data_IF_034525831302
#
_entry.id   IF_034525831302
#
_cell.length_a   1.000
_cell.length_b   1.000
_cell.length_c   1.000
_cell.angle_alpha   90.00
_cell.angle_beta   90.00
_cell.angle_gamma   90.00
#
_symmetry.space_group_name_H-M   'P 1'
#
loop_
_entity.id
_entity.type
_entity.pdbx_description
1 polymer ?
#
# COMPACT_ATOMS: atom_id res chain seq x y z
N UNK A 1 9.88 20.34 -11.69
CA UNK A 1 10.00 18.84 -12.21
C UNK A 1 9.21 18.74 -11.26
N UNK A 2 7.51 17.99 -11.16
CA UNK A 2 6.48 17.91 -10.61
C UNK A 2 6.64 15.75 -10.51
N UNK A 3 7.42 15.82 -9.13
CA UNK A 3 7.26 13.96 -8.75
C UNK A 3 5.94 13.90 -9.25
N UNK A 4 5.82 12.81 -10.07
CA UNK A 4 4.55 11.68 -9.95
C UNK A 4 4.48 10.51 -8.93
N UNK A 5 3.49 11.06 -8.75
CA UNK A 5 3.05 9.77 -7.33
C UNK A 5 2.97 8.37 -8.03
N UNK A 6 2.95 7.92 -9.32
CA UNK A 6 2.45 7.16 -9.98
C UNK A 6 4.20 5.90 -9.40
N UNK A 7 5.12 7.52 -9.99
CA UNK A 7 6.40 6.87 -10.02
C UNK A 7 6.98 6.66 -8.74
N UNK A 8 6.51 7.47 -7.60
CA UNK A 8 6.86 7.29 -6.52
C UNK A 8 6.54 6.19 -5.74
N UNK A 9 5.68 5.28 -6.11
CA UNK A 9 4.34 4.20 -5.34
C UNK A 9 4.86 3.05 -5.99
N UNK A 10 6.06 2.82 -7.18
CA UNK A 10 6.66 1.63 -7.69
C UNK A 10 7.77 1.26 -7.15
N UNK A 11 8.62 2.39 -6.02
CA UNK A 11 9.40 1.87 -5.03
C UNK A 11 9.10 1.25 -4.21
N UNK A 12 7.53 0.96 -3.69
CA UNK A 12 7.33 0.26 -2.71
C UNK A 12 6.29 -1.15 -3.34
N UNK A 13 6.07 -1.34 -4.65
CA UNK A 13 5.38 -2.43 -5.68
C UNK A 13 4.14 -1.91 -5.58
N UNK A 14 3.91 -0.50 -4.76
CA UNK A 14 2.38 -0.23 -5.01
C UNK A 14 1.89 0.59 -6.11
N UNK A 15 0.78 0.74 -6.21
CA UNK A 15 0.15 1.63 -7.09
C UNK A 15 -0.81 3.06 -6.88
N UNK A 16 -1.41 3.55 -7.62
CA UNK A 16 -2.71 4.76 -7.12
C UNK A 16 -4.02 4.30 -6.56
N UNK A 17 -4.02 2.90 -7.12
CA UNK A 17 -5.09 1.88 -7.16
C UNK A 17 -5.06 1.30 -5.49
N UNK A 18 -4.12 1.53 -5.27
CA UNK A 18 -3.71 0.81 -4.04
C UNK A 18 -3.95 1.51 -2.56
N UNK A 19 -3.97 2.61 -3.00
CA UNK A 19 -4.03 3.81 -1.99
C UNK A 19 -5.05 4.55 -2.06
N UNK A 20 -5.92 4.77 -3.33
CA UNK A 20 -7.70 4.94 -3.24
C UNK A 20 -8.09 3.67 -2.66
N UNK A 21 -8.01 2.13 -3.08
CA UNK A 21 -8.52 1.14 -2.10
C UNK A 21 -8.36 0.66 -0.40
N UNK A 22 -7.61 1.53 -0.14
CA UNK A 22 -6.70 1.61 1.40
C UNK A 22 -7.34 3.03 1.71
N UNK A 23 -7.59 3.94 1.66
CA UNK A 23 -7.62 5.14 1.96
C UNK A 23 -9.65 5.40 1.67
N UNK A 24 -9.86 4.91 0.66
CA UNK A 24 -10.82 5.37 0.31
C UNK A 24 -11.15 6.83 -0.07
N UNK A 25 -10.27 7.45 -0.75
CA UNK A 25 -9.85 8.83 -1.28
C UNK A 25 -9.79 8.71 -2.85
N UNK A 26 -10.19 9.45 -3.15
CA UNK A 26 -9.91 10.04 -5.00
C UNK A 26 -8.67 10.37 -5.15
N UNK A 27 -7.94 10.22 -6.63
CA UNK A 27 -6.67 10.05 -6.76
C UNK A 27 -6.36 11.32 -6.57
N UNK A 28 -6.99 12.95 -6.64
CA UNK A 28 -6.56 14.31 -6.68
C UNK A 28 -6.25 14.47 -5.11
N UNK A 29 -6.96 14.08 -4.38
CA UNK A 29 -6.85 14.15 -3.03
C UNK A 29 -5.45 13.70 -2.45
N UNK A 30 -5.10 12.54 -3.18
CA UNK A 30 -3.38 11.63 -2.79
C UNK A 30 -2.56 12.74 -3.61
N UNK A 31 -2.93 13.09 -4.76
CA UNK A 31 -2.01 13.72 -5.54
C UNK A 31 -1.33 14.95 -4.79
N UNK A 32 -2.71 15.68 -4.30
CA UNK A 32 -2.55 16.89 -3.38
C UNK A 32 -1.69 16.46 -1.88
N UNK A 33 -1.91 15.57 -1.32
CA UNK A 33 -1.11 15.04 -0.33
C UNK A 33 0.02 14.89 -0.83
N UNK A 34 0.55 13.81 -1.68
CA UNK A 34 1.92 13.77 -2.04
C UNK A 34 2.44 14.91 -2.06
N UNK A 35 1.82 15.95 -2.78
CA UNK A 35 2.60 17.62 -2.68
C UNK A 35 2.88 18.64 -1.65
N UNK A 36 1.77 18.49 -1.05
CA UNK A 36 1.53 18.98 0.20
C UNK A 36 2.02 18.51 1.80
N UNK A 37 1.51 17.65 1.90
CA UNK A 37 2.01 16.45 3.42
C UNK A 37 1.97 15.08 2.35
N UNK A 38 3.02 14.76 2.62
CA UNK A 38 3.54 13.31 2.43
C UNK A 38 3.19 12.59 4.02
N UNK A 39 3.15 13.04 4.58
CA UNK A 39 2.91 12.19 6.34
C UNK A 39 1.38 11.29 5.88
N UNK A 40 0.99 11.76 6.05
CA UNK A 40 -0.38 11.09 5.39
C UNK A 40 -0.72 9.99 4.58
N UNK A 41 0.28 10.23 3.05
CA UNK A 41 0.89 9.23 2.28
C UNK A 41 1.88 8.05 3.15
N UNK A 42 2.63 8.38 3.73
CA UNK A 42 3.19 7.63 4.31
C UNK A 42 2.79 6.69 5.02
N UNK A 43 1.69 6.99 5.90
CA UNK A 43 0.68 5.97 7.15
C UNK A 43 -0.25 5.24 5.61
N UNK A 44 -0.92 5.74 4.82
CA UNK A 44 -1.48 4.95 4.19
C UNK A 44 -0.61 3.58 3.51
N UNK A 45 0.58 4.07 2.74
CA UNK A 45 1.68 3.11 2.26
C UNK A 45 2.33 1.79 3.42
N UNK A 46 2.26 2.64 4.81
CA UNK A 46 2.57 1.56 5.84
C UNK A 46 1.56 0.97 5.47
N UNK A 47 0.09 0.85 6.22
CA UNK A 47 -0.99 0.18 6.27
C UNK A 47 -1.03 -1.07 5.19
N UNK A 48 -1.31 -0.28 3.74
CA UNK A 48 -1.08 -1.37 2.88
C UNK A 48 -0.22 -2.12 2.94
N UNK A 49 1.03 -2.23 3.22
CA UNK A 49 2.02 -2.97 3.43
C UNK A 49 1.97 -4.03 4.48
N UNK A 50 1.66 -3.61 5.38
CA UNK A 50 1.45 -4.06 6.83
C UNK A 50 0.10 -5.44 6.19
N UNK A 51 -0.71 -4.84 5.66
CA UNK A 51 -1.95 -5.83 5.59
C UNK A 51 -1.60 -6.85 4.68
N UNK A 52 -0.70 -6.84 3.30
CA UNK A 52 -0.16 -7.47 2.48
C UNK A 52 0.45 -8.48 3.56
N UNK A 53 1.27 -8.36 3.86
CA UNK A 53 2.48 -9.29 4.71
C UNK A 53 1.25 -10.05 5.83
N UNK A 54 0.44 -9.62 6.63
CA UNK A 54 -0.26 -10.51 7.34
C UNK A 54 -1.24 -11.51 6.28
N UNK A 55 -1.35 -11.35 5.34
CA UNK A 55 -2.41 -11.79 4.40
C UNK A 55 -0.79 -12.91 3.63
N UNK A 56 0.13 -12.60 3.66
CA UNK A 56 0.81 -13.90 2.77
C UNK A 56 1.23 -14.46 4.12
N UNK A 57 1.72 -14.09 5.38
CA UNK A 57 2.18 -15.05 6.79
C UNK A 57 1.00 -16.03 6.96
N UNK A 58 -0.19 -15.36 6.86
CA UNK A 58 -1.39 -16.43 6.90
C UNK A 58 -1.90 -17.48 6.10
N UNK A 59 -1.53 -17.57 4.85
CA UNK A 59 -1.41 -18.16 3.79
C UNK A 59 -0.40 -19.49 3.82
N UNK A 60 0.79 -19.18 4.57
CA UNK A 60 1.93 -19.83 4.58
C UNK A 60 1.58 -20.27 6.28
N UNK A 61 1.30 -20.32 7.08
CA UNK A 61 0.77 -20.43 8.39
C UNK A 61 -0.29 -22.00 7.98
N UNK A 62 -1.47 -21.31 7.10
CA UNK A 62 -2.27 -22.37 6.53
C UNK A 62 -1.94 -23.74 5.70
N UNK A 63 -0.49 -23.35 4.73
CA UNK A 63 -0.29 -24.45 4.21
C UNK A 63 0.59 -25.34 5.05
N UNK A 64 0.97 -24.21 5.83
CA UNK A 64 2.34 -25.48 6.61
C UNK A 64 0.93 -26.22 7.61
N UNK A 65 0.18 -25.90 8.11
CA UNK A 65 -0.63 -26.84 9.14
C UNK A 65 -1.47 -28.35 8.12
N UNK A 66 -1.36 -27.88 6.92
CA UNK A 66 -1.92 -28.87 6.14
C UNK A 66 -0.67 -29.89 5.23
N UNK A 67 0.90 -29.72 6.16
CA UNK A 67 1.65 -30.25 5.70
C UNK A 67 2.37 -31.64 6.98
N UNK A 68 1.50 -31.04 8.15
CA UNK A 68 1.70 -31.53 9.35
C UNK A 68 0.79 -32.78 9.55
N UNK A 69 -0.56 -32.45 9.07
CA UNK A 69 -1.17 -34.10 8.96
C UNK A 69 -0.95 -34.81 8.10
#
# INVERSE_FOLDING_TARGET
MGYDLAEYLKQFGLTVADLEDESGRGRNTLYTWYKKDKQILMCIIRSRLSSKLQVIAKDIENKLSMLER
#
